data_IF_619742637656
#
_entry.id   IF_619742637656
#
_cell.length_a   1.000
_cell.length_b   1.000
_cell.length_c   1.000
_cell.angle_alpha   90.00
_cell.angle_beta   90.00
_cell.angle_gamma   90.00
#
_symmetry.space_group_name_H-M   'P 1'
#
loop_
_entity.id
_entity.type
_entity.pdbx_description
1 polymer ?
#
# COMPACT_ATOMS: atom_id res chain seq x y z
N UNK A 1 -17.97 3.20 -12.59
CA UNK A 1 -16.43 2.92 -12.18
C UNK A 1 -16.28 4.02 -11.47
N UNK A 2 -15.71 4.40 -10.24
CA UNK A 2 -14.91 5.34 -9.21
C UNK A 2 -13.66 5.27 -9.38
N UNK A 3 -13.11 6.55 -9.42
CA UNK A 3 -11.37 6.65 -8.98
C UNK A 3 -11.39 6.99 -8.19
N UNK A 4 -10.36 6.66 -7.25
CA UNK A 4 -9.38 7.63 -6.34
C UNK A 4 -8.29 7.65 -6.53
N UNK A 5 -7.55 8.90 -5.44
CA UNK A 5 -6.08 9.02 -6.19
C UNK A 5 -5.68 8.80 -4.55
N UNK A 6 -4.20 7.96 -5.49
CA UNK A 6 -3.63 6.83 -4.15
C UNK A 6 -2.39 7.50 -4.22
N UNK A 7 -1.22 7.20 -3.36
CA UNK A 7 -0.04 7.61 -3.61
C UNK A 7 1.21 5.95 -4.41
N UNK A 8 1.63 6.85 -5.08
CA UNK A 8 2.24 5.51 -5.63
C UNK A 8 3.94 5.90 -5.38
N UNK A 9 4.51 4.78 -4.91
CA UNK A 9 6.14 4.48 -5.12
C UNK A 9 6.73 4.07 -6.38
N UNK A 10 7.43 4.70 -7.17
CA UNK A 10 8.00 4.30 -8.36
C UNK A 10 9.51 3.77 -8.36
N UNK A 11 10.69 3.61 -8.84
CA UNK A 11 11.76 2.48 -8.91
C UNK A 11 12.38 3.59 -8.34
N UNK A 12 12.13 5.11 -8.27
CA UNK A 12 13.48 5.97 -8.05
C UNK A 12 12.60 6.16 -6.35
N UNK A 13 11.45 5.67 -5.55
CA UNK A 13 10.68 5.65 -4.47
C UNK A 13 10.74 7.08 -4.18
N UNK A 14 10.39 8.11 -5.09
CA UNK A 14 9.81 9.61 -4.59
C UNK A 14 7.81 9.34 -5.08
N UNK A 15 7.24 9.69 -4.52
CA UNK A 15 5.80 9.73 -3.95
C UNK A 15 5.37 10.77 -5.22
N UNK A 16 4.30 9.89 -5.70
CA UNK A 16 3.59 11.09 -6.84
C UNK A 16 2.21 10.07 -6.48
N UNK A 17 1.18 11.30 -7.13
CA UNK A 17 -0.59 10.98 -6.86
C UNK A 17 -0.52 10.13 -7.88
N UNK A 18 -1.17 8.82 -7.72
CA UNK A 18 -1.45 8.11 -8.96
C UNK A 18 -2.98 7.92 -8.85
N UNK A 19 -4.19 8.10 -10.01
CA UNK A 19 -5.30 8.01 -10.03
C UNK A 19 -5.61 6.37 -10.57
N UNK A 20 -6.29 5.34 -9.25
CA UNK A 20 -6.30 4.42 -9.67
C UNK A 20 -7.96 4.00 -9.44
N UNK A 21 -8.64 3.29 -11.17
CA UNK A 21 -10.21 2.92 -10.47
C UNK A 21 -10.26 1.93 -9.70
N UNK A 22 -11.28 1.99 -9.19
CA UNK A 22 -11.69 1.29 -7.61
C UNK A 22 -12.99 0.27 -8.46
N UNK A 23 -12.89 -1.11 -8.81
CA UNK A 23 -14.24 -2.12 -9.20
C UNK A 23 -14.72 -2.25 -7.84
N UNK A 24 -15.75 -2.64 -8.30
CA UNK A 24 -17.01 -3.23 -6.99
C UNK A 24 -17.44 -4.42 -7.38
N UNK A 25 -17.02 -5.77 -6.67
CA UNK A 25 -17.72 -6.93 -7.08
C UNK A 25 -18.95 -7.19 -6.00
N UNK A 26 -20.02 -7.59 -6.59
CA UNK A 26 -21.13 -7.88 -6.02
C UNK A 26 -20.78 -9.38 -5.16
N UNK A 27 -20.50 -9.24 -4.23
CA UNK A 27 -19.89 -10.59 -3.01
C UNK A 27 -20.50 -9.91 -1.68
N UNK A 28 -21.20 -10.23 -1.09
CA UNK A 28 -21.82 -9.99 0.05
C UNK A 28 -22.42 -8.11 0.54
N UNK A 29 -21.22 -7.60 0.89
CA UNK A 29 -21.04 -5.53 0.76
C UNK A 29 -20.74 -5.07 -0.02
N UNK A 30 -20.15 -5.55 -0.86
CA UNK A 30 -19.63 -4.99 -2.16
C UNK A 30 -18.39 -5.03 -1.73
N UNK A 31 -17.38 -5.79 -2.77
CA UNK A 31 -15.92 -5.48 -2.19
C UNK A 31 -15.95 -4.19 -3.09
N UNK A 32 -14.69 -3.85 -2.48
CA UNK A 32 -13.90 -2.46 -3.15
C UNK A 32 -12.63 -2.85 -3.71
N UNK A 33 -12.20 -3.09 -4.86
CA UNK A 33 -10.57 -3.66 -5.05
C UNK A 33 -10.08 -2.44 -6.06
N UNK A 34 -8.65 -2.01 -6.09
CA UNK A 34 -8.21 -1.30 -6.83
C UNK A 34 -8.00 -1.99 -8.18
N UNK A 35 -8.15 -1.48 -9.22
CA UNK A 35 -7.12 -2.21 -10.42
C UNK A 35 -6.06 -1.66 -10.21
N UNK A 36 -5.21 -2.60 -10.02
CA UNK A 36 -4.15 -2.51 -10.20
C UNK A 36 -3.00 -3.00 -11.14
N UNK A 37 -3.91 -3.65 -12.29
CA UNK A 37 -2.97 -3.70 -13.88
C UNK A 37 -2.92 -1.99 -14.76
N UNK A 38 -3.66 -1.17 -14.06
CA UNK A 38 -2.97 0.18 -15.13
C UNK A 38 -2.48 0.93 -14.45
N UNK A 39 -1.75 0.28 -12.97
CA UNK A 39 -0.93 0.90 -12.48
C UNK A 39 0.61 -0.02 -11.99
N UNK A 40 0.45 -1.40 -12.05
CA UNK A 40 1.54 -2.35 -12.29
C UNK A 40 1.72 -2.56 -13.67
N UNK A 41 2.80 -2.52 -14.16
CA UNK A 41 3.17 -2.74 -15.66
C UNK A 41 3.32 -4.33 -15.67
N UNK A 42 4.16 -4.74 -14.93
CA UNK A 42 3.81 -6.30 -15.20
C UNK A 42 3.18 -7.62 -14.35
N UNK A 43 2.27 -8.76 -15.14
CA UNK A 43 1.15 -9.04 -15.02
C UNK A 43 1.71 -10.20 -13.90
N UNK A 44 2.57 -9.77 -12.57
CA UNK A 44 2.56 -10.48 -11.58
C UNK A 44 1.66 -10.64 -10.68
N UNK A 45 1.52 -11.54 -9.99
CA UNK A 45 0.62 -11.74 -8.82
C UNK A 45 1.24 -10.22 -7.55
N UNK A 46 0.16 -9.26 -7.21
CA UNK A 46 0.24 -8.26 -6.52
C UNK A 46 -0.61 -8.97 -5.10
N UNK A 47 0.46 -8.40 -4.52
CA UNK A 47 -0.06 -9.10 -2.63
C UNK A 47 -0.22 -7.57 -2.14
N UNK A 48 -1.03 -7.44 -1.05
CA UNK A 48 -1.55 -6.64 0.01
C UNK A 48 -0.85 -6.46 1.28
N UNK A 49 -0.92 -5.64 2.19
CA UNK A 49 -0.83 -5.50 3.37
C UNK A 49 -1.55 -4.24 3.87
N UNK A 50 -2.86 -4.39 4.94
CA UNK A 50 -3.21 -3.25 5.59
C UNK A 50 -2.09 -2.73 6.82
N UNK A 51 -1.80 -1.28 6.97
CA UNK A 51 -1.02 -0.91 7.97
C UNK A 51 -2.25 0.04 8.80
N UNK A 52 -2.13 0.32 9.82
CA UNK A 52 -2.88 0.69 10.81
C UNK A 52 -1.62 1.89 11.25
N UNK A 53 -1.93 2.98 11.26
CA UNK A 53 -1.27 3.98 11.92
C UNK A 53 -1.90 4.32 13.11
N UNK A 54 -1.18 4.31 14.39
CA UNK A 54 -1.85 3.97 15.79
C UNK A 54 -1.80 6.00 15.81
N UNK A 55 -1.33 6.61 15.73
CA UNK A 55 -1.31 8.39 16.13
C UNK A 55 -2.17 8.88 15.69
N UNK A 56 -2.21 8.97 14.10
CA UNK A 56 -3.02 9.59 13.14
C UNK A 56 -4.70 8.78 12.90
N UNK A 57 -4.36 7.61 13.33
CA UNK A 57 -5.44 6.94 13.38
C UNK A 57 -6.02 6.45 11.67
N UNK A 58 -4.77 6.54 10.72
CA UNK A 58 -4.98 6.25 9.70
C UNK A 58 -4.72 5.14 9.23
N UNK A 59 -5.09 4.12 8.34
CA UNK A 59 -5.60 2.98 7.61
C UNK A 59 -5.22 3.16 5.91
N UNK A 60 -3.82 2.63 5.87
CA UNK A 60 -3.45 1.93 4.80
C UNK A 60 -3.38 0.81 4.08
N UNK A 61 -3.88 0.87 2.37
CA UNK A 61 -3.51 -0.44 2.03
C UNK A 61 -2.53 -0.41 0.81
N UNK A 62 -1.47 -1.40 0.97
CA UNK A 62 -0.25 -0.74 0.57
C UNK A 62 0.02 -2.18 -0.38
N UNK A 63 -0.55 -1.81 -1.59
CA UNK A 63 -0.46 -3.11 -2.83
C UNK A 63 1.00 -2.93 -3.37
N UNK A 64 1.89 -4.37 -3.39
CA UNK A 64 2.99 -4.51 -4.19
C UNK A 64 3.08 -5.92 -4.99
N UNK A 65 3.94 -5.88 -6.19
CA UNK A 65 4.17 -7.35 -6.90
C UNK A 65 4.77 -7.95 -6.23
N UNK A 66 4.43 -9.24 -6.18
CA UNK A 66 5.20 -10.78 -5.14
C UNK A 66 6.54 -10.99 -6.24
N UNK A 67 7.60 -10.14 -5.41
CA UNK A 67 8.62 -11.00 -6.24
C UNK A 67 8.95 -12.58 -6.36
N UNK A 68 9.08 -13.01 -7.16
CA UNK A 68 9.46 -14.76 -7.02
C UNK A 68 10.62 -14.59 -6.47
N UNK A 69 11.15 -15.99 -5.91
CA UNK A 69 12.36 -15.87 -4.78
C UNK A 69 12.69 -17.76 -5.39
N UNK A 70 13.73 -17.67 -5.25
CA UNK A 70 14.70 -17.04 -4.83
C UNK A 70 16.75 -16.85 -5.38
N UNK A 71 17.11 -16.00 -4.87
CA UNK A 71 18.32 -15.96 -5.50
C UNK A 71 18.85 -14.48 -5.65
N UNK A 72 18.27 -13.48 -6.11
CA UNK A 72 18.51 -12.22 -6.18
C UNK A 72 18.45 -11.40 -4.74
N UNK A 73 19.96 -10.55 -4.28
CA UNK A 73 19.79 -9.57 -3.45
C UNK A 73 18.81 -8.96 -3.40
N UNK A 74 17.94 -8.15 -2.16
CA UNK A 74 16.57 -7.34 -2.21
C UNK A 74 17.08 -6.51 -2.60
N UNK A 75 17.65 -5.86 -3.74
CA UNK A 75 17.71 -4.23 -4.47
C UNK A 75 16.16 -3.79 -3.89
N UNK A 76 15.92 -2.51 -3.33
CA UNK A 76 14.78 -1.81 -3.37
C UNK A 76 14.63 -1.32 -5.28
N UNK A 77 13.80 -1.26 -5.81
CA UNK A 77 13.07 -0.32 -5.73
C UNK A 77 11.73 -0.14 -6.17
N UNK A 78 11.07 0.67 -4.76
CA UNK A 78 9.60 0.23 -4.41
C UNK A 78 8.65 0.74 -5.44
N UNK A 79 8.29 -0.46 -6.01
CA UNK A 79 7.06 -0.72 -6.99
C UNK A 79 5.53 -0.98 -6.21
N UNK A 80 5.42 0.07 -5.27
CA UNK A 80 3.99 -0.09 -4.69
C UNK A 80 3.09 1.06 -4.63
N UNK A 81 2.15 0.67 -4.33
CA UNK A 81 0.43 1.52 -4.52
C UNK A 81 -0.05 1.60 -3.37
N UNK A 82 -0.26 2.55 -2.29
CA UNK A 82 -0.38 3.15 -1.13
C UNK A 82 -1.83 3.84 -1.20
N UNK A 83 -2.62 3.14 -1.11
CA UNK A 83 -4.07 3.68 -0.97
C UNK A 83 -4.93 3.66 0.62
N UNK A 84 -5.16 4.93 0.81
CA UNK A 84 -6.10 5.43 2.28
C UNK A 84 -6.99 4.28 2.24
N UNK A 85 -7.42 3.81 2.90
CA UNK A 85 -9.34 2.87 3.16
C UNK A 85 -9.50 2.52 4.52
N UNK A 86 -10.48 1.95 4.82
CA UNK A 86 -11.12 1.81 6.36
C UNK A 86 -10.52 0.56 6.64
N UNK A 87 -10.40 -0.28 5.16
CA UNK A 87 -10.11 -1.75 5.21
C UNK A 87 -9.58 -2.15 4.56
N UNK A 88 -9.24 -3.43 3.85
CA UNK A 88 -8.30 -4.25 2.82
C UNK A 88 -9.04 -3.78 1.39
N UNK A 89 -10.61 -4.47 1.86
CA UNK A 89 -11.26 -4.32 0.70
C UNK A 89 -13.13 -3.09 0.76
N UNK A 90 -12.44 -2.10 1.77
CA UNK A 90 -13.56 -0.81 1.94
C UNK A 90 -13.35 0.41 2.06
N UNK A 91 -14.10 1.41 2.07
CA UNK A 91 -14.17 2.46 1.92
C UNK A 91 -12.79 2.90 1.98
N UNK A 92 -12.06 3.14 0.46
CA UNK A 92 -11.35 3.81 -0.26
C UNK A 92 -11.45 5.36 -0.18
N UNK A 93 -10.71 6.33 0.39
CA UNK A 93 -10.68 7.33 0.14
C UNK A 93 -9.07 8.60 -0.66
N UNK A 94 -9.32 9.50 -0.87
CA UNK A 94 -8.47 10.00 -1.63
C UNK A 94 -7.47 10.32 -0.89
N UNK A 95 -6.01 10.01 -1.24
CA UNK A 95 -4.69 10.59 -0.83
C UNK A 95 -4.78 11.84 -1.46
N UNK A 96 -3.91 12.86 -0.64
CA UNK A 96 -3.09 14.02 -0.38
C UNK A 96 -1.35 13.87 -0.51
N UNK A 97 -0.66 14.98 -1.31
CA UNK A 97 0.66 14.78 -1.17
C UNK A 97 1.26 14.84 0.82
N UNK A 98 0.06 15.65 1.29
CA UNK A 98 0.34 15.52 3.12
C UNK A 98 0.77 14.16 3.07
N UNK A 99 0.21 13.17 2.72
CA UNK A 99 -0.16 12.05 3.20
C UNK A 99 1.55 10.89 3.02
N UNK A 100 2.16 11.66 1.92
CA UNK A 100 3.62 10.80 1.23
C UNK A 100 4.49 10.21 2.18
N UNK A 101 4.76 11.36 3.68
CA UNK A 101 5.30 10.81 4.60
C UNK A 101 4.78 9.66 5.62
N UNK A 102 3.54 9.17 6.00
CA UNK A 102 2.61 8.03 6.14
C UNK A 102 2.70 7.26 5.08
N UNK A 103 2.39 7.16 4.13
CA UNK A 103 2.48 6.39 2.85
C UNK A 103 4.11 5.62 3.02
N UNK A 104 5.54 6.37 2.79
CA UNK A 104 6.56 5.63 2.69
C UNK A 104 6.66 4.72 3.85
N UNK A 105 6.53 5.27 5.52
CA UNK A 105 6.45 4.49 6.34
C UNK A 105 5.28 3.24 5.90
N UNK A 106 4.42 3.01 6.00
CA UNK A 106 3.08 2.18 5.70
C UNK A 106 4.14 1.54 4.72
N UNK A 107 5.11 1.51 3.26
CA UNK A 107 5.51 1.34 2.32
C UNK A 107 6.71 0.75 2.83
N UNK A 108 7.24 1.39 3.64
CA UNK A 108 8.58 0.19 4.68
C UNK A 108 8.23 -0.85 4.96
N UNK A 109 6.76 -0.80 6.05
CA UNK A 109 6.42 -1.99 6.58
C UNK A 109 6.45 -2.76 6.08
N UNK A 110 5.22 -2.39 5.16
CA UNK A 110 4.91 -3.69 4.16
C UNK A 110 5.62 -4.69 3.63
N UNK A 111 6.78 -4.28 3.03
CA UNK A 111 7.94 -4.48 2.30
C UNK A 111 8.73 -5.32 3.43
N UNK A 112 9.21 -4.70 4.84
CA UNK A 112 9.96 -4.95 5.51
C UNK A 112 9.29 -6.82 5.89
N UNK A 113 7.93 -6.20 6.45
CA UNK A 113 7.16 -7.88 6.91
C UNK A 113 6.78 -8.56 5.72
N UNK A 114 6.27 -8.58 4.33
CA UNK A 114 6.12 -9.44 3.67
C UNK A 114 7.29 -9.69 2.49
N UNK A 115 8.42 -9.51 2.89
CA UNK A 115 10.01 -9.49 2.22
C UNK A 115 10.07 -11.66 1.60
N UNK A 116 9.38 -11.81 3.72
CA UNK A 116 9.92 -13.30 2.94
C UNK A 116 8.91 -14.51 3.16
N UNK A 117 7.16 -13.72 3.52
CA UNK A 117 6.53 -14.39 3.94
C UNK A 117 4.88 -14.12 2.90
N UNK A 118 4.87 -15.28 1.60
CA UNK A 118 3.78 -15.36 1.43
C UNK A 118 2.26 -15.15 1.85
N UNK A 119 0.98 -14.54 1.33
CA UNK A 119 -0.35 -14.55 2.03
C UNK A 119 -0.76 -15.80 2.99
N UNK A 120 -0.37 -17.05 2.34
CA UNK A 120 -0.56 -18.03 3.32
C UNK A 120 0.23 -18.27 4.45
N UNK A 121 1.30 -17.55 4.60
CA UNK A 121 2.37 -18.21 5.38
C UNK A 121 2.29 -17.27 6.87
N UNK A 122 1.56 -15.74 6.33
CA UNK A 122 1.31 -14.21 7.01
C UNK A 122 0.60 -14.95 8.44
N UNK A 123 0.81 -14.41 9.29
CA UNK A 123 0.28 -14.48 10.75
C UNK A 123 -0.85 -13.70 10.89
N UNK A 124 -0.60 -12.15 9.94
CA UNK A 124 -2.23 -11.64 9.84
C UNK A 124 -1.77 -10.46 8.69
N UNK A 125 -2.71 -10.48 7.92
CA UNK A 125 -2.55 -9.14 6.49
C UNK A 125 -2.76 -7.48 7.02
N UNK A 126 -3.45 -8.04 8.59
CA UNK A 126 -3.18 -6.02 9.17
C UNK A 126 -1.57 -6.31 10.07
N UNK A 127 -1.39 -5.26 10.07
CA UNK A 127 -0.35 -4.35 11.21
C UNK A 127 -0.60 -3.26 11.90
N UNK A 128 -0.11 -3.08 12.95
CA UNK A 128 -0.30 -1.83 13.41
C UNK A 128 1.16 -1.26 13.97
N UNK A 129 1.23 -0.10 13.37
CA UNK A 129 2.33 0.79 13.29
C UNK A 129 2.27 2.43 14.48
N UNK A 130 3.30 2.18 14.86
CA UNK A 130 3.26 3.37 15.54
C UNK A 130 4.35 4.30 14.44
N UNK A 131 4.05 5.38 13.97
CA UNK A 131 4.83 6.03 13.85
C UNK A 131 5.61 7.27 14.02
N UNK A 132 7.06 7.17 13.50
CA UNK A 132 8.14 8.09 14.00
C UNK A 132 7.34 9.59 14.09
N UNK A 133 7.36 9.75 15.25
CA UNK A 133 7.97 11.67 16.03
C UNK A 133 8.20 12.81 14.69
N UNK A 134 7.53 13.04 13.55
CA UNK A 134 8.07 14.45 13.57
C UNK A 134 8.44 15.18 14.31
N UNK A 135 9.87 15.22 14.90
CA UNK A 135 9.79 16.61 15.40
C UNK A 135 9.36 17.88 14.15
N UNK A 136 8.50 18.51 15.09
CA UNK A 136 8.26 19.53 14.20
C UNK A 136 9.83 20.17 13.81
N UNK A 137 10.10 20.61 13.10
CA UNK A 137 10.94 21.43 12.54
C UNK A 137 10.82 22.89 13.01
N UNK A 138 11.40 23.04 13.61
CA UNK A 138 12.30 24.43 14.30
C UNK A 138 13.42 24.44 13.08
N UNK A 139 13.17 24.85 12.27
CA UNK A 139 13.98 26.25 11.45
C UNK A 139 13.48 26.14 10.13
#
# INVERSE_FOLDING_TARGET
MHTVDAIYFGYNGQPRIQRVPIQTFAMGRGLQVPDLNCVFRTPGPTDYLVVNMQRTRQTFVVHFPIQPRPGLRPQPPLNVLVCRAKDAFQGYADCDMADATLAHVAAGFALATCRVETPTQRKSDHVLVHEPRCRRGSQ
#
